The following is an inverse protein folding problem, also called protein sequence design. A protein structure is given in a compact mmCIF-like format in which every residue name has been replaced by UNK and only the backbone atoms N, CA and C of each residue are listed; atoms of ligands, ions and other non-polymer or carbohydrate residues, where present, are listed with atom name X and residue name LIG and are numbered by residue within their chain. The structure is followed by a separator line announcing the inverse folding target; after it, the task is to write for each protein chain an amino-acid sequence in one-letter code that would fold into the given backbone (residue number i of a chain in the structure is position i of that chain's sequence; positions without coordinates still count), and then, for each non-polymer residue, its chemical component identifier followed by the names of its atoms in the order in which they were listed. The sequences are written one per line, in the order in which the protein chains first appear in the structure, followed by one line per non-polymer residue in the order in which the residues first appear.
data_IF_465753441575
#
_entry.id   IF_465753441575
#
_cell.length_a   1.000
_cell.length_b   1.000
_cell.length_c   1.000
_cell.angle_alpha   90.00
_cell.angle_beta   90.00
_cell.angle_gamma   90.00
#
_symmetry.space_group_name_H-M   'P 1'
#
loop_
_entity.id
_entity.type
_entity.pdbx_description
1 polymer ?
#
# COMPACT_ATOMS: atom_id res chain seq x y z
N UNK A 1 35.87 -69.39 -12.94
CA UNK A 1 35.35 -70.73 -11.99
C UNK A 1 33.70 -69.91 -12.33
N UNK A 2 33.33 -69.90 -12.93
CA UNK A 2 31.70 -70.80 -13.74
C UNK A 2 30.83 -69.43 -13.35
N UNK A 3 30.57 -68.30 -14.95
CA UNK A 3 29.32 -68.88 -15.87
C UNK A 3 28.10 -69.05 -15.18
N UNK A 4 27.16 -68.63 -16.03
CA UNK A 4 27.12 -68.07 -17.49
C UNK A 4 25.90 -67.19 -18.08
N UNK A 5 25.69 -66.55 -18.69
CA UNK A 5 25.67 -67.52 -20.15
C UNK A 5 24.72 -66.59 -21.06
N UNK A 6 24.95 -65.45 -21.90
CA UNK A 6 23.92 -66.02 -23.40
C UNK A 6 22.78 -65.36 -23.55
N UNK A 7 22.19 -64.53 -24.46
CA UNK A 7 22.40 -64.89 -25.81
C UNK A 7 21.99 -63.58 -26.85
N UNK A 8 22.77 -63.34 -27.38
CA UNK A 8 22.10 -62.49 -28.49
C UNK A 8 20.76 -63.16 -29.53
N UNK A 9 20.37 -62.74 -30.55
CA UNK A 9 19.70 -63.07 -31.21
C UNK A 9 17.87 -61.77 -31.74
N UNK A 10 17.69 -61.45 -32.62
CA UNK A 10 18.29 -61.98 -34.47
C UNK A 10 16.61 -61.32 -34.88
N UNK A 11 17.04 -60.95 -36.20
CA UNK A 11 16.13 -60.80 -36.96
C UNK A 11 14.42 -60.90 -37.32
N UNK A 12 13.72 -60.15 -37.89
CA UNK A 12 12.36 -60.33 -38.85
C UNK A 12 11.33 -59.75 -39.19
N UNK A 13 11.21 -58.64 -40.08
CA UNK A 13 10.12 -57.90 -40.35
C UNK A 13 8.92 -58.33 -40.38
N UNK A 14 7.61 -57.53 -40.58
CA UNK A 14 6.38 -57.85 -41.01
C UNK A 14 5.33 -57.22 -40.88
N UNK A 15 5.40 -56.35 -41.72
CA UNK A 15 3.74 -55.50 -41.41
C UNK A 15 2.59 -56.00 -41.16
N UNK A 16 1.85 -55.11 -40.42
CA UNK A 16 0.39 -54.64 -40.25
C UNK A 16 -0.66 -53.63 -40.88
N UNK A 17 -1.35 -53.24 -41.50
CA UNK A 17 -1.96 -52.20 -41.35
C UNK A 17 -2.59 -51.94 -40.84
N UNK A 18 -3.21 -50.73 -40.78
CA UNK A 18 -4.15 -50.08 -40.33
C UNK A 18 -4.83 -48.59 -40.83
N UNK A 19 -5.88 -48.91 -41.47
CA UNK A 19 -6.30 -47.65 -42.22
C UNK A 19 -7.28 -46.24 -40.78
N UNK A 20 -7.05 -44.97 -41.54
CA UNK A 20 -8.20 -44.65 -41.89
C UNK A 20 -8.26 -43.11 -41.60
N UNK A 21 -8.50 -42.31 -42.58
CA UNK A 21 -8.98 -41.60 -42.67
C UNK A 21 -8.48 -39.94 -42.57
N UNK A 22 -7.90 -39.58 -43.69
CA UNK A 22 -7.90 -38.01 -44.34
C UNK A 22 -9.55 -37.46 -44.13
N UNK A 23 -9.50 -36.43 -43.87
CA UNK A 23 -10.75 -35.75 -44.04
C UNK A 23 -10.54 -34.22 -42.93
N UNK A 24 -9.16 -33.97 -42.38
CA UNK A 24 -9.89 -32.60 -41.21
C UNK A 24 -9.07 -31.59 -41.54
N UNK A 25 -7.85 -31.54 -42.72
CA UNK A 25 -7.49 -30.43 -43.25
C UNK A 25 -7.35 -29.96 -44.11
N UNK A 26 -8.89 -29.45 -44.57
CA UNK A 26 -9.18 -28.59 -45.47
C UNK A 26 -10.59 -27.72 -44.88
N UNK A 27 -10.74 -28.17 -43.71
CA UNK A 27 -11.93 -26.98 -43.21
C UNK A 27 -11.17 -25.83 -42.73
N UNK A 28 -10.35 -25.92 -41.63
CA UNK A 28 -9.09 -24.98 -40.85
C UNK A 28 -8.64 -24.38 -41.99
N UNK A 29 -8.28 -24.78 -43.14
CA UNK A 29 -7.82 -23.47 -43.74
C UNK A 29 -9.02 -22.88 -44.59
N UNK A 30 -9.73 -22.64 -44.66
CA UNK A 30 -11.63 -21.53 -44.69
C UNK A 30 -11.67 -20.88 -43.84
N UNK A 31 -11.34 -21.36 -42.74
CA UNK A 31 -12.09 -19.91 -41.51
C UNK A 31 -11.13 -19.73 -41.24
N UNK A 32 -9.91 -19.55 -41.55
CA UNK A 32 -8.88 -18.17 -40.98
C UNK A 32 -9.19 -17.08 -42.37
N UNK A 33 -9.72 -17.46 -43.22
CA UNK A 33 -9.68 -16.18 -44.31
C UNK A 33 -10.94 -15.88 -44.37
N UNK A 34 -11.80 -16.01 -43.68
CA UNK A 34 -12.82 -15.75 -43.40
C UNK A 34 -12.82 -14.76 -42.03
N UNK A 35 -11.95 -14.92 -41.12
CA UNK A 35 -11.67 -14.21 -40.02
C UNK A 35 -11.03 -13.02 -40.61
N UNK A 36 -9.98 -13.00 -40.97
CA UNK A 36 -9.36 -12.07 -41.95
C UNK A 36 -10.19 -10.62 -42.72
N UNK A 37 -10.90 -11.05 -43.12
CA UNK A 37 -11.98 -10.26 -44.18
C UNK A 37 -13.01 -9.79 -43.20
N UNK A 38 -13.44 -10.36 -41.80
CA UNK A 38 -13.82 -9.38 -41.27
C UNK A 38 -13.24 -8.81 -40.32
N UNK A 39 -12.10 -8.97 -40.14
CA UNK A 39 -11.19 -7.63 -39.84
C UNK A 39 -10.82 -6.82 -40.15
N UNK A 40 -10.93 -6.70 -41.72
CA UNK A 40 -10.43 -5.44 -42.16
C UNK A 40 -11.61 -4.40 -42.29
N UNK A 41 -12.79 -5.08 -42.72
CA UNK A 41 -14.21 -4.02 -42.61
C UNK A 41 -14.51 -2.96 -41.71
N UNK A 42 -13.90 -3.81 -40.27
CA UNK A 42 -14.36 -3.02 -38.82
C UNK A 42 -13.27 -1.37 -38.73
N UNK A 43 -12.43 -1.57 -39.99
CA UNK A 43 -11.12 -0.51 -39.65
C UNK A 43 -11.29 0.88 -40.37
N UNK A 44 -12.56 0.26 -41.80
CA UNK A 44 -12.73 1.61 -42.84
C UNK A 44 -14.43 1.86 -42.27
N UNK A 45 -14.42 2.81 -42.08
CA UNK A 45 -15.69 3.45 -41.69
C UNK A 45 -16.42 3.54 -42.39
N UNK A 46 -17.20 3.01 -42.40
CA UNK A 46 -19.14 3.17 -43.90
C UNK A 46 -20.16 3.19 -42.46
N UNK A 47 -20.25 4.66 -42.74
CA UNK A 47 -21.30 5.28 -41.63
C UNK A 47 -23.34 4.45 -42.27
N UNK A 48 -23.92 4.26 -41.69
CA UNK A 48 -25.31 3.76 -41.92
C UNK A 48 -26.02 4.63 -40.99
N UNK A 49 -26.34 6.02 -42.01
CA UNK A 49 -27.93 6.52 -41.22
C UNK A 49 -29.09 5.67 -40.68
N UNK A 50 -29.25 6.56 -39.52
CA UNK A 50 -30.79 7.19 -39.17
C UNK A 50 -31.83 5.73 -38.86
N UNK A 51 -32.29 5.59 -37.93
CA UNK A 51 -33.88 5.43 -37.52
C UNK A 51 -33.82 5.78 -36.25
N UNK A 52 -34.73 6.69 -36.10
CA UNK A 52 -35.29 7.60 -34.81
C UNK A 52 -36.29 6.58 -33.77
N UNK A 53 -35.48 6.65 -32.76
CA UNK A 53 -36.60 6.06 -31.40
C UNK A 53 -36.53 7.39 -29.94
N UNK A 54 -37.68 7.19 -29.49
CA UNK A 54 -38.11 8.95 -28.91
C UNK A 54 -36.97 8.68 -27.47
N UNK A 55 -36.47 9.86 -26.94
CA UNK A 55 -35.64 10.21 -26.16
C UNK A 55 -36.34 9.41 -24.77
N UNK A 56 -35.29 8.66 -23.54
CA UNK A 56 -35.89 8.65 -22.37
C UNK A 56 -35.83 10.21 -21.68
N UNK A 57 -36.97 10.06 -20.83
CA UNK A 57 -37.19 11.32 -19.62
C UNK A 57 -35.87 11.22 -19.02
N UNK A 58 -35.08 12.80 -18.30
CA UNK A 58 -34.37 12.75 -17.36
C UNK A 58 -34.59 12.04 -16.34
N UNK A 59 -33.91 11.10 -14.80
CA UNK A 59 -34.40 10.58 -13.91
C UNK A 59 -34.45 12.47 -12.99
N UNK A 60 -35.25 11.99 -11.96
CA UNK A 60 -35.28 13.15 -11.30
C UNK A 60 -34.22 13.42 -10.08
N UNK A 61 -33.70 14.74 -10.06
CA UNK A 61 -32.45 15.37 -9.33
C UNK A 61 -32.65 14.92 -8.32
N UNK A 62 -31.71 14.38 -7.92
CA UNK A 62 -31.41 14.43 -5.87
C UNK A 62 -31.52 15.05 -5.30
N UNK A 63 -32.31 15.20 -3.96
CA UNK A 63 -31.75 16.41 -3.38
C UNK A 63 -30.96 17.28 -3.12
N UNK A 64 -31.22 18.51 -3.36
CA UNK A 64 -29.67 19.51 -3.38
C UNK A 64 -29.27 19.35 -1.68
N UNK A 65 -28.62 18.77 -1.91
CA UNK A 65 -27.79 18.76 -0.59
C UNK A 65 -26.52 20.33 -0.35
N UNK A 66 -27.16 21.11 0.67
CA UNK A 66 -26.54 22.22 0.57
C UNK A 66 -25.26 21.75 0.64
N UNK A 67 -24.23 21.95 -0.27
CA UNK A 67 -22.89 21.95 0.32
C UNK A 67 -22.66 23.39 0.55
N UNK A 68 -22.42 23.60 1.90
CA UNK A 68 -21.75 25.30 2.22
C UNK A 68 -20.29 25.37 1.50
N UNK A 69 -20.50 25.18 0.31
CA UNK A 69 -19.45 26.62 -0.21
C UNK A 69 -18.97 27.81 0.44
N UNK A 70 -18.09 27.61 1.81
CA UNK A 70 -17.29 28.21 1.94
C UNK A 70 -16.40 28.78 1.40
N UNK A 71 -16.70 29.56 -0.03
CA UNK A 71 -15.71 29.94 -0.80
C UNK A 71 -15.21 31.21 -0.39
N UNK A 72 -14.03 30.99 0.78
CA UNK A 72 -12.62 32.03 0.48
C UNK A 72 -12.19 32.02 -1.00
N UNK A 73 -12.69 32.87 -1.86
CA UNK A 73 -12.40 33.37 -3.04
C UNK A 73 -11.36 34.64 -2.30
N UNK A 74 -10.37 33.72 -2.32
CA UNK A 74 -9.27 34.75 -1.68
C UNK A 74 -8.69 35.82 -3.22
N UNK A 75 -9.42 36.66 -3.17
CA UNK A 75 -9.40 38.23 -4.03
C UNK A 75 -8.15 38.53 -3.93
N UNK A 76 -7.05 38.89 -4.18
CA UNK A 76 -5.63 39.64 -4.18
C UNK A 76 -6.76 40.93 -4.12
N UNK A 77 -5.97 41.93 -3.30
CA UNK A 77 -6.13 43.48 -3.32
C UNK A 77 -5.99 44.13 -4.75
N UNK A 78 -7.05 44.84 -5.06
CA UNK A 78 -6.49 45.93 -6.67
C UNK A 78 -5.31 46.31 -6.26
N UNK A 79 -4.40 46.44 -6.67
CA UNK A 79 -2.92 47.31 -6.94
C UNK A 79 -3.53 49.08 -6.72
N UNK A 80 -3.32 49.62 -5.52
CA UNK A 80 -3.51 51.06 -5.31
C UNK A 80 -2.27 51.53 -6.15
N UNK A 81 -2.41 52.65 -6.77
CA UNK A 81 -1.34 53.09 -8.11
C UNK A 81 -0.84 54.40 -7.24
N UNK A 82 0.37 53.48 -6.17
CA UNK A 82 1.07 54.31 -5.98
C UNK A 82 2.46 53.94 -5.11
N UNK A 83 3.42 53.35 -6.19
CA UNK A 83 5.01 53.44 -5.78
C UNK A 83 6.10 53.15 -6.75
N UNK A 84 6.13 54.17 -7.40
CA UNK A 84 7.55 54.46 -7.85
C UNK A 84 8.52 54.16 -6.99
N UNK A 85 8.80 53.37 -6.75
CA UNK A 85 10.05 53.04 -5.51
C UNK A 85 10.98 52.21 -5.87
N UNK A 86 11.99 52.55 -6.11
CA UNK A 86 13.21 51.08 -5.97
C UNK A 86 12.86 49.75 -5.76
N UNK A 87 12.58 48.71 -6.47
CA UNK A 87 11.58 47.57 -6.18
C UNK A 87 13.38 46.62 -5.75
N UNK A 88 13.56 46.80 -4.18
CA UNK A 88 14.52 45.68 -3.31
C UNK A 88 13.75 45.00 -3.33
N UNK A 89 14.78 43.80 -3.66
CA UNK A 89 14.85 42.27 -4.14
C UNK A 89 13.91 41.70 -2.28
N UNK A 90 12.89 42.17 -1.93
CA UNK A 90 12.26 41.85 -0.53
C UNK A 90 11.20 40.32 -0.80
N UNK A 91 12.31 39.23 -0.81
CA UNK A 91 12.03 37.80 -0.87
C UNK A 91 10.80 38.07 0.50
N UNK A 92 9.46 37.43 -0.24
CA UNK A 92 8.24 37.29 0.82
C UNK A 92 9.05 35.81 1.77
N UNK A 93 8.72 35.66 2.99
CA UNK A 93 9.24 34.63 3.73
C UNK A 93 8.13 33.76 4.18
N UNK A 94 8.48 32.24 3.53
CA UNK A 94 7.41 31.32 3.58
C UNK A 94 8.20 30.33 5.35
N UNK A 95 6.80 31.02 6.19
CA UNK A 95 7.00 30.05 7.06
C UNK A 95 6.87 28.10 6.87
N UNK A 96 7.14 27.66 7.42
CA UNK A 96 6.90 25.98 7.43
C UNK A 96 7.76 25.91 8.68
N UNK A 97 6.28 25.24 9.48
CA UNK A 97 6.25 24.05 10.98
C UNK A 97 6.82 22.87 10.99
N UNK A 98 7.63 22.40 11.85
CA UNK A 98 8.07 21.12 11.81
C UNK A 98 7.97 20.38 13.52
N UNK A 99 7.30 19.42 13.17
CA UNK A 99 6.59 18.91 14.23
C UNK A 99 7.66 17.63 13.85
N UNK A 100 8.34 17.16 15.29
CA UNK A 100 9.49 16.57 15.48
C UNK A 100 9.05 15.22 17.07
N UNK A 101 9.06 14.24 17.02
CA UNK A 101 9.36 13.47 17.92
C UNK A 101 10.00 14.02 18.95
N UNK A 102 9.31 14.14 20.48
CA UNK A 102 10.35 14.18 21.40
C UNK A 102 11.47 13.68 21.85
N UNK A 103 12.41 14.55 22.15
CA UNK A 103 13.53 13.48 22.48
C UNK A 103 14.60 14.14 23.28
N UNK A 104 15.40 13.73 24.48
CA UNK A 104 16.31 14.57 25.55
C UNK A 104 17.23 14.74 24.58
N UNK A 105 17.74 13.63 24.07
CA UNK A 105 19.52 13.83 23.86
C UNK A 105 19.73 14.19 22.14
N UNK A 106 18.52 13.68 21.05
CA UNK A 106 18.44 13.98 19.96
C UNK A 106 18.24 14.98 19.06
N UNK A 107 17.77 15.69 20.16
CA UNK A 107 17.27 17.29 18.97
C UNK A 107 18.62 17.67 18.11
N UNK A 108 19.90 18.47 18.72
CA UNK A 108 20.81 18.55 17.52
C UNK A 108 20.98 17.99 16.38
N UNK A 109 20.60 16.47 16.58
CA UNK A 109 20.75 15.53 15.22
C UNK A 109 19.45 15.93 13.93
N UNK A 110 18.54 15.83 14.71
CA UNK A 110 17.27 16.52 14.04
C UNK A 110 17.51 17.54 13.66
N UNK A 111 17.94 18.98 14.02
CA UNK A 111 18.11 20.53 13.46
C UNK A 111 19.66 20.18 12.63
N UNK A 112 20.62 19.23 12.72
CA UNK A 112 21.18 18.64 11.99
C UNK A 112 20.81 18.73 10.39
N UNK A 113 19.75 17.45 10.65
CA UNK A 113 18.84 17.35 9.31
C UNK A 113 18.12 17.82 8.52
N UNK A 114 17.60 19.00 9.43
CA UNK A 114 17.21 20.01 9.04
C UNK A 114 17.69 20.74 8.13
N UNK A 115 18.93 21.33 8.81
CA UNK A 115 19.89 21.99 7.90
C UNK A 115 20.37 21.52 6.76
N UNK A 116 20.67 20.00 6.68
CA UNK A 116 21.20 19.57 5.68
C UNK A 116 20.15 19.30 4.57
N UNK A 117 19.08 19.09 4.84
CA UNK A 117 17.89 19.50 4.25
C UNK A 117 17.74 20.95 2.98
N UNK A 118 17.54 21.50 4.40
CA UNK A 118 17.97 22.82 3.19
C UNK A 118 19.09 23.52 2.37
N UNK A 119 20.38 22.63 2.56
CA UNK A 119 21.21 22.88 1.59
C UNK A 119 20.93 22.25 0.23
N UNK A 120 20.23 21.42 0.10
CA UNK A 120 19.88 20.55 -0.88
C UNK A 120 18.69 21.24 -1.93
N UNK A 121 18.02 21.73 -0.52
CA UNK A 121 16.76 22.03 -1.03
C UNK A 121 16.64 23.30 -2.72
N UNK A 122 15.58 22.88 -3.72
CA UNK A 122 16.29 23.78 -4.81
C UNK A 122 15.81 25.09 -4.71
N UNK A 123 17.22 25.92 -5.89
CA UNK A 123 16.99 26.87 -5.93
C UNK A 123 15.94 27.27 -6.44
N UNK A 124 15.05 26.82 -7.53
CA UNK A 124 13.63 27.85 -8.14
C UNK A 124 12.75 28.31 -6.89
N UNK A 125 12.82 27.78 -5.86
CA UNK A 125 11.87 28.07 -4.21
C UNK A 125 12.22 28.99 -4.01
N UNK A 126 14.00 29.29 -3.62
CA UNK A 126 14.48 30.53 -2.78
C UNK A 126 14.58 31.59 -3.59
N UNK A 127 14.45 31.77 -5.10
CA UNK A 127 14.25 32.67 -5.69
C UNK A 127 13.28 33.50 -5.90
N UNK A 128 12.39 32.83 -5.21
CA UNK A 128 10.93 33.78 -5.09
C UNK A 128 10.47 33.88 -3.60
N UNK A 129 10.51 32.92 -2.72
CA UNK A 129 10.61 32.97 -1.71
C UNK A 129 11.96 33.12 -0.64
N UNK A 130 12.18 33.43 0.62
CA UNK A 130 13.06 33.48 1.64
C UNK A 130 12.19 32.21 2.52
N UNK A 131 13.38 31.17 2.17
CA UNK A 131 13.30 29.60 2.88
C UNK A 131 14.52 29.18 3.58
N UNK A 132 14.79 30.32 5.11
CA UNK A 132 16.35 29.77 5.71
C UNK A 132 15.65 29.10 6.62
N UNK A 133 16.41 28.91 7.29
CA UNK A 133 16.43 27.92 8.79
C UNK A 133 15.42 28.47 9.63
N UNK A 134 15.40 29.89 9.43
CA UNK A 134 14.61 30.91 10.96
C UNK A 134 13.15 30.78 10.50
N UNK A 135 12.98 30.10 9.00
CA UNK A 135 11.52 30.47 8.78
C UNK A 135 10.85 28.64 9.11
N UNK A 136 11.76 27.69 9.31
CA UNK A 136 11.25 26.90 10.07
C UNK A 136 11.15 26.98 11.42
N UNK A 137 9.76 26.46 11.68
CA UNK A 137 9.03 26.67 12.99
C UNK A 137 9.27 25.43 13.73
N UNK A 138 10.00 25.09 14.60
CA UNK A 138 10.42 23.80 15.54
C UNK A 138 9.81 23.29 16.42
N UNK A 139 8.82 22.43 16.59
CA UNK A 139 8.62 21.88 17.52
C UNK A 139 8.66 20.14 18.29
N UNK A 140 8.51 20.08 19.15
CA UNK A 140 8.61 18.82 19.81
C UNK A 140 6.95 18.22 20.19
N UNK A 141 6.70 16.99 20.03
CA UNK A 141 5.33 16.52 20.65
C UNK A 141 6.19 15.31 20.99
N UNK A 142 5.37 14.73 22.15
CA UNK A 142 5.37 12.95 22.94
C UNK A 142 4.52 12.46 22.18
N UNK A 143 4.88 11.35 22.15
CA UNK A 143 3.85 10.05 21.27
C UNK A 143 2.53 10.35 21.18
N UNK A 144 1.81 10.52 22.66
CA UNK A 144 0.72 10.74 22.54
C UNK A 144 0.51 12.09 23.49
N UNK A 145 0.84 13.38 22.36
CA UNK A 145 0.74 14.42 22.94
C UNK A 145 -1.10 14.62 23.49
N UNK A 146 -1.73 15.13 24.97
CA UNK A 146 -2.54 15.80 25.10
C UNK A 146 -3.34 16.53 23.78
N UNK A 147 -4.76 16.84 23.70
CA UNK A 147 -5.20 17.56 22.86
C UNK A 147 -5.00 19.38 22.99
N UNK A 148 -5.20 19.34 24.44
CA UNK A 148 -4.70 20.85 24.90
C UNK A 148 -3.14 21.10 24.25
N UNK A 149 -2.36 20.19 24.36
CA UNK A 149 -0.92 20.40 23.88
C UNK A 149 -0.35 20.51 22.60
N UNK A 150 -1.62 20.08 21.66
CA UNK A 150 -1.97 20.02 20.37
C UNK A 150 -2.44 21.24 20.01
N UNK A 151 -3.25 21.90 20.09
CA UNK A 151 -4.22 23.57 20.59
C UNK A 151 -2.49 24.36 21.13
N UNK A 152 -1.90 24.28 21.86
CA UNK A 152 -1.13 25.04 22.45
C UNK A 152 -0.12 25.29 21.54
N UNK A 153 0.29 24.38 20.52
CA UNK A 153 1.32 23.90 19.57
C UNK A 153 0.29 24.69 18.49
N UNK A 154 -0.53 24.51 17.84
CA UNK A 154 -0.91 25.11 16.48
C UNK A 154 -1.54 26.78 17.03
N UNK A 155 -1.74 26.96 18.12
CA UNK A 155 -2.43 28.45 18.38
C UNK A 155 -1.13 29.45 18.90
N UNK A 156 -0.71 29.33 19.39
CA UNK A 156 0.64 29.72 20.07
C UNK A 156 2.00 29.67 19.54
N UNK A 157 2.47 28.46 19.02
CA UNK A 157 3.45 28.39 18.10
C UNK A 157 3.17 28.43 16.18
N UNK A 158 2.09 27.71 15.70
CA UNK A 158 2.23 28.34 14.50
C UNK A 158 1.01 29.23 13.85
N UNK A 159 -0.06 29.85 14.47
CA UNK A 159 -0.67 30.61 13.70
C UNK A 159 -0.47 32.15 13.54
N UNK A 160 0.61 32.10 14.84
CA UNK A 160 1.15 33.79 15.15
C UNK A 160 2.36 34.12 14.54
N UNK A 161 2.73 33.19 13.84
CA UNK A 161 4.37 32.75 12.99
C UNK A 161 3.55 32.89 11.46
N UNK A 162 2.48 32.64 11.43
CA UNK A 162 1.48 32.64 9.83
C UNK A 162 2.16 31.53 9.00
N UNK A 163 2.70 30.26 9.69
CA UNK A 163 2.71 28.77 9.25
C UNK A 163 2.00 28.30 7.94
N UNK A 164 2.79 28.51 6.63
CA UNK A 164 2.15 28.04 5.56
C UNK A 164 1.89 26.41 5.14
N UNK A 165 2.35 25.43 5.95
CA UNK A 165 2.60 24.23 5.88
C UNK A 165 3.37 23.91 7.07
N UNK A 166 2.71 22.55 7.39
CA UNK A 166 3.23 21.10 8.39
C UNK A 166 4.05 20.27 8.21
N UNK A 167 5.13 19.82 8.70
CA UNK A 167 5.85 18.92 7.94
C UNK A 167 5.62 18.21 9.83
N UNK A 168 5.08 17.00 9.68
CA UNK A 168 4.80 16.28 11.09
C UNK A 168 5.06 14.77 10.45
N UNK A 169 5.91 14.47 11.85
CA UNK A 169 7.23 13.53 11.81
C UNK A 169 6.77 12.39 13.30
N UNK A 170 6.52 11.39 13.18
CA UNK A 170 6.54 10.78 14.62
C UNK A 170 7.66 9.37 14.35
N UNK A 171 8.04 8.81 15.37
CA UNK A 171 9.22 7.77 15.16
C UNK A 171 8.48 6.67 15.74
N UNK A 172 7.10 6.49 15.89
CA UNK A 172 6.33 5.44 16.44
C UNK A 172 6.08 4.50 15.62
N UNK A 173 6.60 3.06 15.70
CA UNK A 173 5.98 1.88 15.02
C UNK A 173 5.78 0.75 16.04
N UNK A 174 5.05 1.32 17.25
CA UNK A 174 4.15 0.29 17.79
C UNK A 174 2.84 -0.41 17.34
N UNK A 175 2.39 0.77 16.57
CA UNK A 175 1.31 0.62 15.56
C UNK A 175 0.19 0.52 16.54
N UNK A 176 -0.20 1.09 18.11
CA UNK A 176 -0.60 1.09 18.96
C UNK A 176 -2.08 1.98 19.15
N UNK A 177 -2.99 2.25 20.11
CA UNK A 177 -3.66 3.34 20.03
C UNK A 177 -2.94 4.79 20.10
N UNK A 178 -1.99 4.75 19.72
CA UNK A 178 -1.46 5.91 19.29
C UNK A 178 -1.90 7.16 18.63
N UNK A 179 -2.95 5.93 17.39
CA UNK A 179 -3.21 7.32 16.15
C UNK A 179 -4.11 8.00 16.98
N UNK A 180 -4.92 8.66 17.22
CA UNK A 180 -5.76 9.03 17.84
C UNK A 180 -5.45 10.89 18.23
N UNK A 181 -4.32 11.01 18.87
CA UNK A 181 -3.24 12.27 18.80
C UNK A 181 -2.88 12.56 17.45
N UNK A 182 -2.62 11.56 16.91
CA UNK A 182 -2.39 11.82 15.39
C UNK A 182 -3.33 12.08 14.54
N UNK A 183 -4.11 11.70 14.28
CA UNK A 183 -5.97 11.84 13.90
C UNK A 183 -6.41 13.11 14.28
N UNK A 184 -6.47 13.58 15.62
CA UNK A 184 -6.65 14.50 15.88
C UNK A 184 -5.74 15.83 15.61
N UNK A 185 -4.62 15.95 15.77
CA UNK A 185 -3.80 16.85 14.81
C UNK A 185 -3.88 17.25 13.95
N UNK A 186 -3.82 16.07 12.56
CA UNK A 186 -4.21 16.34 11.34
C UNK A 186 -5.30 16.98 10.64
N UNK A 187 -6.67 16.15 11.82
CA UNK A 187 -8.14 16.76 11.61
C UNK A 187 -7.91 18.50 11.82
N UNK A 188 -7.60 18.84 12.73
CA UNK A 188 -7.20 20.50 13.51
C UNK A 188 -6.62 21.09 12.03
N UNK A 189 -5.55 20.70 11.77
CA UNK A 189 -4.48 21.31 10.59
C UNK A 189 -5.62 21.55 9.17
N UNK A 190 -6.00 20.51 8.99
CA UNK A 190 -6.95 20.59 8.01
C UNK A 190 -8.07 21.32 7.67
N UNK A 191 -8.18 21.37 9.23
CA UNK A 191 -10.07 22.17 9.30
C UNK A 191 -9.34 24.24 9.50
N UNK A 192 -7.84 24.01 9.96
CA UNK A 192 -7.58 25.46 10.14
C UNK A 192 -6.53 25.64 8.53
N UNK A 193 -7.11 24.97 7.35
CA UNK A 193 -6.58 25.24 5.90
C UNK A 193 -5.48 24.94 5.89
N UNK A 194 -4.06 24.38 6.74
CA UNK A 194 -3.38 24.30 6.78
C UNK A 194 -2.70 23.16 6.47
N UNK A 195 -1.93 22.93 5.50
CA UNK A 195 -1.80 21.29 4.64
C UNK A 195 -0.53 20.87 5.05
N UNK A 196 -0.58 19.51 5.68
CA UNK A 196 0.29 19.10 6.58
C UNK A 196 0.85 17.40 5.24
N UNK A 197 2.16 17.65 5.48
CA UNK A 197 3.23 16.56 5.18
C UNK A 197 3.60 15.57 6.58
N UNK A 198 3.23 14.33 6.58
CA UNK A 198 3.22 13.49 7.69
C UNK A 198 3.86 12.34 6.71
N UNK A 199 5.43 12.23 7.92
CA UNK A 199 5.57 10.52 7.94
C UNK A 199 5.33 10.26 9.61
N UNK A 200 4.55 9.15 8.95
CA UNK A 200 3.60 8.37 10.13
C UNK A 200 3.70 6.75 9.99
N UNK A 201 4.18 6.27 10.48
CA UNK A 201 4.21 4.35 9.78
C UNK A 201 3.00 3.66 10.62
N UNK A 202 2.35 4.26 11.27
CA UNK A 202 1.06 3.62 11.45
C UNK A 202 -0.08 5.08 11.02
N UNK A 203 -0.43 4.75 9.66
CA UNK A 203 -1.43 5.33 9.40
C UNK A 203 -3.19 4.98 9.28
N UNK A 204 -3.11 3.97 10.21
CA UNK A 204 -4.16 3.19 10.34
C UNK A 204 -5.73 4.24 10.93
N UNK A 205 -6.20 4.04 10.49
CA UNK A 205 -7.51 5.09 10.48
C UNK A 205 -7.31 6.83 10.10
N UNK A 206 -6.33 7.08 9.53
CA UNK A 206 -5.93 8.41 8.79
C UNK A 206 -6.64 8.36 7.73
N UNK A 207 -6.55 7.47 6.72
CA UNK A 207 -7.03 7.46 6.01
C UNK A 207 -8.64 7.85 5.43
N UNK A 208 -9.09 7.65 6.24
CA UNK A 208 -10.78 7.75 6.14
C UNK A 208 -10.73 9.41 6.40
N UNK A 209 -9.80 10.02 7.34
CA UNK A 209 -10.41 11.28 7.88
C UNK A 209 -10.09 12.95 6.68
N UNK A 210 -9.48 12.07 5.73
CA UNK A 210 -9.39 13.61 4.47
C UNK A 210 -10.55 13.86 3.95
N UNK A 211 -11.64 14.79 5.00
CA UNK A 211 -12.56 15.63 4.53
C UNK A 211 -11.94 16.84 3.57
N UNK A 212 -10.65 17.22 3.38
CA UNK A 212 -9.93 18.75 3.01
C UNK A 212 -8.88 18.31 1.94
N UNK A 213 -8.59 17.18 1.55
CA UNK A 213 -7.19 16.82 0.43
C UNK A 213 -6.01 18.03 0.77
N UNK A 214 -5.87 18.59 1.87
CA UNK A 214 -4.61 19.26 2.48
C UNK A 214 -3.66 18.33 3.29
N UNK A 215 -3.16 16.88 2.47
CA UNK A 215 -2.31 15.78 3.31
C UNK A 215 -1.78 15.62 2.00
N UNK A 216 -0.67 15.39 2.71
CA UNK A 216 0.12 13.95 1.81
C UNK A 216 1.33 13.40 2.71
N UNK A 217 0.65 11.92 2.57
CA UNK A 217 1.03 11.13 3.66
C UNK A 217 2.24 10.64 2.69
N UNK A 218 3.61 10.11 3.82
CA UNK A 218 4.95 9.85 3.12
C UNK A 218 4.96 8.15 3.44
N UNK A 219 4.40 7.83 4.63
CA UNK A 219 4.66 6.17 4.68
C UNK A 219 3.40 6.06 3.97
N UNK A 220 3.80 4.16 3.47
CA UNK A 220 3.02 3.47 2.58
C UNK A 220 2.13 3.20 3.76
N UNK A 221 1.02 3.26 2.60
CA UNK A 221 -0.81 2.93 3.21
C UNK A 221 -1.34 1.19 3.61
N UNK A 222 -1.81 1.12 4.19
CA UNK A 222 -2.35 0.04 4.02
C UNK A 222 -2.98 -0.56 2.77
N UNK A 223 -3.36 0.19 2.09
CA UNK A 223 -3.91 -0.39 0.56
C UNK A 223 -2.18 -0.72 0.03
N UNK A 224 -1.02 0.03 0.08
CA UNK A 224 0.16 -0.02 -0.47
C UNK A 224 0.90 -1.51 0.05
N UNK A 225 0.48 -1.98 1.00
CA UNK A 225 0.61 -2.88 2.12
C UNK A 225 0.21 -4.10 1.65
N UNK A 226 -1.26 -4.38 1.77
CA UNK A 226 -2.30 -5.07 0.66
C UNK A 226 -1.80 -5.96 -0.62
N UNK A 227 -1.14 -4.83 -1.39
CA UNK A 227 -0.57 -4.64 -2.69
C UNK A 227 0.87 -5.88 -2.82
N UNK A 228 0.98 -5.32 -2.18
CA UNK A 228 2.66 -5.78 -2.16
C UNK A 228 2.81 -7.41 -1.23
N UNK A 229 1.77 -7.43 -0.38
CA UNK A 229 2.00 -8.97 -0.13
C UNK A 229 0.88 -9.40 -1.11
N UNK A 230 -0.40 -9.47 -1.75
CA UNK A 230 -0.94 -9.71 -2.98
C UNK A 230 0.37 -9.70 -4.09
N UNK A 231 0.95 -9.37 -4.42
CA UNK A 231 2.19 -9.25 -5.35
C UNK A 231 3.12 -10.57 -5.03
N UNK A 232 3.44 -10.82 -3.96
CA UNK A 232 3.91 -12.18 -3.75
C UNK A 232 2.95 -13.18 -4.28
N UNK A 233 2.24 -13.00 -3.79
CA UNK A 233 0.78 -14.38 -4.52
C UNK A 233 1.11 -14.74 -5.69
N UNK A 234 0.94 -13.92 -6.29
CA UNK A 234 1.01 -13.49 -7.67
C UNK A 234 2.40 -14.11 -8.20
N UNK A 235 3.31 -13.36 -7.78
CA UNK A 235 4.97 -14.40 -8.35
C UNK A 235 5.08 -15.61 -8.28
N UNK A 236 4.42 -16.43 -6.65
CA UNK A 236 4.61 -17.59 -6.56
C UNK A 236 2.98 -18.48 -7.24
N UNK A 237 2.58 -17.40 -7.60
CA UNK A 237 1.10 -18.40 -8.26
C UNK A 237 0.80 -19.20 -6.99
N UNK A 238 0.35 -18.44 -6.10
CA UNK A 238 -0.62 -18.75 -4.97
C UNK A 238 -1.56 -18.11 -4.71
N UNK A 239 -3.03 -18.97 -5.18
CA UNK A 239 -4.09 -18.67 -5.06
C UNK A 239 -4.90 -18.80 -4.19
N UNK A 240 -5.26 -19.12 -3.08
CA UNK A 240 -5.90 -19.40 -2.16
C UNK A 240 -5.20 -19.08 -0.71
N UNK A 241 -5.77 -18.16 -0.05
CA UNK A 241 -5.19 -17.83 1.44
C UNK A 241 -6.12 -17.36 2.63
N UNK A 242 -5.87 -17.23 3.29
CA UNK A 242 -6.22 -17.21 4.70
C UNK A 242 -5.64 -15.73 5.16
N UNK A 243 -6.47 -14.91 5.94
CA UNK A 243 -6.32 -13.24 6.13
C UNK A 243 -6.59 -13.87 7.64
N UNK A 244 -5.40 -12.97 8.63
CA UNK A 244 -5.26 -13.11 9.73
C UNK A 244 -4.80 -12.02 10.68
N UNK A 245 -5.79 -11.39 11.42
CA UNK A 245 -6.12 -9.92 11.89
C UNK A 245 -5.95 -10.00 13.13
N UNK A 246 -4.87 -9.32 14.39
CA UNK A 246 -5.55 -9.51 15.30
C UNK A 246 -6.59 -7.79 15.56
N UNK A 247 -6.95 -7.50 17.17
CA UNK A 247 -7.47 -5.92 16.91
C UNK A 247 -6.52 -4.93 16.80
N UNK A 248 -5.79 -4.34 16.14
CA UNK A 248 -4.61 -3.52 15.98
C UNK A 248 -5.87 -2.43 14.97
N UNK A 249 -5.35 -1.32 15.13
CA UNK A 249 -6.12 0.05 14.78
C UNK A 249 -6.07 -0.26 12.93
N UNK A 250 -7.17 -0.26 12.14
CA UNK A 250 -7.58 -0.06 10.84
C UNK A 250 -7.39 -1.76 9.84
N UNK A 251 -7.91 -2.85 10.93
CA UNK A 251 -7.62 -3.84 10.83
C UNK A 251 -8.80 -4.59 10.26
N UNK A 252 -9.85 -4.10 9.81
CA UNK A 252 -11.44 -3.77 9.22
C UNK A 252 -11.20 -3.26 7.71
N UNK A 253 -10.43 -2.36 7.97
CA UNK A 253 -9.93 -1.45 6.64
C UNK A 253 -8.70 -2.28 5.44
N UNK A 254 -7.85 -2.76 6.46
CA UNK A 254 -7.27 -4.06 5.98
C UNK A 254 -7.36 -5.15 5.24
N UNK A 255 -8.46 -5.79 5.62
CA UNK A 255 -9.80 -6.99 5.47
C UNK A 255 -10.35 -6.61 4.17
N UNK A 256 -10.78 -5.22 4.38
CA UNK A 256 -11.48 -5.26 2.73
C UNK A 256 -10.59 -4.60 2.24
N UNK A 257 -9.77 -3.65 2.17
CA UNK A 257 -8.48 -3.38 1.40
C UNK A 257 -8.16 -4.71 0.25
N UNK A 258 -7.56 -5.78 1.37
CA UNK A 258 -7.52 -7.22 0.72
C UNK A 258 -8.32 -7.47 -0.09
N UNK A 259 -9.90 -7.71 0.08
CA UNK A 259 -10.77 -7.81 -0.58
C UNK A 259 -11.24 -6.96 -2.00
N UNK A 260 -10.80 -6.01 -2.00
CA UNK A 260 -10.98 -5.20 -2.75
C UNK A 260 -10.07 -5.55 -4.40
N UNK A 261 -8.36 -5.38 -3.66
CA UNK A 261 -7.86 -5.73 -4.61
C UNK A 261 -7.94 -6.77 -5.16
N UNK A 262 -8.27 -7.93 -4.27
CA UNK A 262 -9.03 -9.46 -5.03
C UNK A 262 -9.96 -9.45 -6.26
N UNK A 263 -10.63 -8.24 -5.78
CA UNK A 263 -12.05 -7.98 -6.66
C UNK A 263 -11.04 -7.42 -7.99
N UNK A 264 -9.77 -6.81 -8.30
CA UNK A 264 -9.54 -5.74 -9.12
C UNK A 264 -8.57 -6.72 -9.59
N UNK A 265 -8.05 -7.62 -9.50
CA UNK A 265 -7.09 -9.03 -10.39
C UNK A 265 -8.60 -9.39 -11.00
N UNK A 266 -9.61 -9.72 -10.74
CA UNK A 266 -10.10 -10.50 -11.26
C UNK A 266 -10.91 -9.91 -12.38
N UNK A 267 -11.02 -8.53 -12.33
CA UNK A 267 -11.41 -7.38 -13.41
C UNK A 267 -10.80 -8.22 -14.43
N UNK A 268 -11.42 -8.03 -15.79
CA UNK A 268 -10.73 -8.51 -17.11
C UNK A 268 -11.02 -6.90 -17.81
N UNK A 269 -11.35 -5.99 -17.28
CA UNK A 269 -11.50 -4.64 -17.99
C UNK A 269 -10.29 -4.14 -17.52
N UNK A 270 -9.60 -4.32 -16.95
CA UNK A 270 -8.05 -3.82 -16.63
C UNK A 270 -6.97 -4.39 -16.73
N UNK A 271 -6.78 -3.83 -18.14
CA UNK A 271 -5.71 -4.41 -18.56
C UNK A 271 -4.59 -4.37 -18.17
N UNK A 272 -4.05 -3.54 -16.88
CA UNK A 272 -3.09 -3.20 -16.36
C UNK A 272 -2.76 -4.60 -15.43
N UNK A 273 -3.45 -5.11 -15.41
CA UNK A 273 -3.48 -6.47 -13.89
C UNK A 273 -3.17 -7.52 -14.52
N UNK A 274 -2.46 -8.78 -14.07
CA UNK A 274 -3.21 -9.85 -14.22
C UNK A 274 -4.43 -10.13 -14.53
N UNK A 275 -4.98 -11.40 -14.87
CA UNK A 275 -6.48 -11.82 -14.86
C UNK A 275 -6.37 -12.95 -13.78
N UNK A 276 -6.39 -12.49 -11.87
CA UNK A 276 -5.94 -13.82 -11.40
C UNK A 276 -7.03 -14.43 -10.37
N UNK A 277 -7.51 -15.41 -10.41
CA UNK A 277 -8.69 -15.58 -9.43
C UNK A 277 -8.00 -15.79 -8.00
N UNK A 278 -8.19 -15.25 -7.38
CA UNK A 278 -7.47 -15.66 -5.47
C UNK A 278 -9.08 -16.02 -4.82
N UNK A 279 -9.01 -17.37 -4.05
CA UNK A 279 -9.78 -17.51 -2.86
C UNK A 279 -9.44 -17.16 -1.91
N UNK A 280 -9.77 -16.69 -0.85
CA UNK A 280 -10.03 -16.49 0.60
C UNK A 280 -10.55 -17.36 1.05
N UNK A 281 -9.84 -18.23 1.86
CA UNK A 281 -10.56 -19.22 2.55
C UNK A 281 -11.22 -18.91 3.84
N UNK A 282 -10.07 -18.15 4.59
CA UNK A 282 -11.11 -17.80 6.17
C UNK A 282 -10.44 -16.23 6.01
N UNK A 283 -11.31 -15.53 6.78
CA UNK A 283 -10.98 -14.82 7.75
C UNK A 283 -11.04 -14.41 8.83
N UNK A 284 -9.79 -14.52 10.00
CA UNK A 284 -9.80 -14.61 11.27
C UNK A 284 -9.44 -13.37 11.91
N UNK A 285 -10.30 -13.37 12.75
CA UNK A 285 -10.15 -12.30 13.96
C UNK A 285 -9.99 -12.44 15.59
N UNK A 286 -8.66 -12.58 15.64
CA UNK A 286 -7.90 -13.30 16.62
C UNK A 286 -8.58 -12.67 18.47
N UNK A 287 -9.31 -12.84 18.67
CA UNK A 287 -9.80 -13.06 19.94
C UNK A 287 -8.99 -13.73 21.40
N UNK A 288 -9.15 -14.78 20.78
CA UNK A 288 -8.46 -16.30 21.15
C UNK A 288 -7.72 -16.99 20.50
N UNK A 289 -6.01 -16.61 20.46
CA UNK A 289 -5.69 -16.63 19.37
C UNK A 289 -5.50 -18.53 19.08
N UNK A 290 -5.44 -19.45 20.09
CA UNK A 290 -5.72 -20.53 20.24
C UNK A 290 -7.48 -21.37 19.34
N UNK A 291 -8.15 -20.80 19.91
CA UNK A 291 -9.49 -20.80 19.83
C UNK A 291 -9.79 -20.77 18.15
N UNK A 292 -9.23 -19.37 17.69
CA UNK A 292 -9.69 -18.84 16.47
C UNK A 292 -8.57 -19.50 15.57
N UNK A 293 -7.39 -20.16 15.54
CA UNK A 293 -6.65 -20.52 15.06
C UNK A 293 -6.92 -21.99 14.57
N UNK A 294 -7.70 -22.14 15.66
CA UNK A 294 -8.07 -24.04 15.00
C UNK A 294 -9.06 -23.90 13.56
N UNK A 295 -9.37 -23.22 13.74
CA UNK A 295 -10.39 -23.00 12.53
C UNK A 295 -9.48 -22.95 11.17
N UNK A 296 -8.13 -22.41 11.36
CA UNK A 296 -7.24 -22.37 10.30
C UNK A 296 -6.58 -24.00 9.77
N UNK A 297 -6.14 -24.66 11.41
CA UNK A 297 -6.04 -26.28 10.77
C UNK A 297 -6.95 -26.91 10.41
N UNK A 298 -8.18 -26.68 10.62
CA UNK A 298 -9.26 -27.97 10.01
C UNK A 298 -9.33 -27.14 8.46
N UNK A 299 -8.97 -26.32 8.14
CA UNK A 299 -9.04 -25.35 6.86
C UNK A 299 -8.14 -26.17 6.12
N UNK A 300 -7.89 -25.98 4.48
CA UNK A 300 -6.46 -26.24 3.35
C UNK A 300 -6.01 -25.24 3.22
N UNK A 301 -6.43 -23.91 4.11
CA UNK A 301 -5.26 -22.88 4.58
C UNK A 301 -3.57 -23.44 4.55
N UNK A 302 -2.81 -22.95 3.54
CA UNK A 302 -1.72 -22.82 4.09
C UNK A 302 -1.07 -21.64 3.73
N UNK A 303 -1.37 -20.78 3.51
CA UNK A 303 -0.72 -19.26 3.30
C UNK A 303 -1.84 -18.76 4.16
N UNK A 304 -1.06 -17.81 5.28
CA UNK A 304 -1.62 -16.79 5.95
C UNK A 304 -0.93 -15.27 6.03
N UNK A 305 -2.08 -14.10 5.81
CA UNK A 305 -1.50 -13.09 5.37
C UNK A 305 -1.98 -12.57 6.63
N UNK A 306 -0.85 -11.67 7.85
CA UNK A 306 -0.61 -11.43 9.13
C UNK A 306 -1.29 -10.15 9.27
N UNK A 307 -1.68 -9.32 9.59
CA UNK A 307 -1.88 -7.92 10.13
C UNK A 307 -2.44 -8.07 11.54
N UNK A 308 -1.22 -7.42 12.09
CA UNK A 308 -1.11 -7.35 13.83
C UNK A 308 0.14 -6.45 14.29
N UNK A 309 0.04 -5.80 15.63
CA UNK A 309 1.14 -5.49 16.04
C UNK A 309 1.85 -6.49 16.37
N UNK A 310 3.51 -6.07 16.74
CA UNK A 310 4.76 -6.58 16.96
C UNK A 310 4.55 -7.62 17.94
N UNK A 311 4.05 -7.42 19.79
CA UNK A 311 3.61 -7.28 20.43
C UNK A 311 2.64 -8.86 20.27
N UNK A 312 1.60 -8.31 19.80
CA UNK A 312 0.43 -9.58 19.49
C UNK A 312 0.63 -10.57 18.67
N UNK A 313 1.60 -10.59 17.77
CA UNK A 313 2.37 -11.28 16.58
C UNK A 313 2.94 -12.57 17.53
N UNK A 314 3.73 -11.90 18.41
CA UNK A 314 4.44 -12.84 19.07
C UNK A 314 3.67 -14.07 20.00
N UNK A 315 2.76 -13.25 20.76
CA UNK A 315 1.22 -14.11 21.01
C UNK A 315 1.01 -15.37 19.72
N UNK A 316 0.34 -14.63 18.78
CA UNK A 316 -0.36 -15.09 18.16
C UNK A 316 0.77 -16.61 17.03
N UNK A 317 1.74 -16.61 16.97
CA UNK A 317 2.61 -17.34 16.63
C UNK A 317 3.70 -18.13 17.70
N UNK A 318 3.26 -17.87 18.79
CA UNK A 318 3.30 -19.39 19.52
C UNK A 318 2.10 -19.69 20.01
N UNK A 319 1.29 -19.31 19.82
CA UNK A 319 -0.54 -20.48 19.73
C UNK A 319 -0.40 -21.30 18.18
N UNK A 320 -0.16 -20.35 17.06
CA UNK A 320 0.14 -21.13 15.89
C UNK A 320 1.33 -22.69 15.96
N UNK A 321 2.45 -22.29 16.76
CA UNK A 321 3.45 -23.37 16.72
C UNK A 321 2.87 -24.35 17.40
N UNK A 322 2.25 -24.32 18.88
CA UNK A 322 1.25 -25.29 19.49
C UNK A 322 0.21 -26.03 18.31
N UNK A 323 -0.32 -25.17 17.91
CA UNK A 323 -0.99 -26.00 16.83
C UNK A 323 0.28 -26.35 15.01
N UNK A 324 1.00 -26.12 15.36
CA UNK A 324 1.50 -26.67 14.30
C UNK A 324 1.69 -26.16 13.16
N UNK A 325 0.98 -24.99 13.05
CA UNK A 325 0.73 -23.56 11.66
C UNK A 325 2.13 -23.16 11.46
N UNK A 326 2.77 -23.47 11.86
CA UNK A 326 4.34 -22.92 11.96
C UNK A 326 5.26 -24.17 11.55
N UNK A 327 4.81 -24.96 10.66
CA UNK A 327 5.47 -26.34 9.94
C UNK A 327 6.15 -26.00 8.75
N UNK A 328 6.76 -26.45 8.03
CA UNK A 328 7.21 -26.72 6.68
C UNK A 328 6.33 -26.60 5.77
N UNK A 329 4.73 -26.74 5.82
CA UNK A 329 3.81 -26.99 5.03
C UNK A 329 2.89 -25.41 5.24
N UNK A 330 2.96 -24.76 6.22
CA UNK A 330 2.54 -23.51 5.94
C UNK A 330 3.93 -21.99 5.86
N UNK A 331 3.41 -20.51 5.17
CA UNK A 331 3.87 -20.00 4.86
C UNK A 331 3.18 -18.11 6.06
N UNK A 332 3.56 -17.54 6.18
CA UNK A 332 3.50 -16.76 6.86
C UNK A 332 3.65 -15.33 6.60
N UNK A 333 2.72 -14.36 5.64
CA UNK A 333 3.07 -13.33 4.77
C UNK A 333 2.77 -12.27 5.91
N UNK A 334 3.55 -11.49 6.44
CA UNK A 334 3.35 -10.54 7.64
C UNK A 334 3.06 -8.85 7.00
N UNK A 335 2.94 -7.46 7.54
CA UNK A 335 3.02 -6.39 7.57
C UNK A 335 4.41 -5.85 8.45
N UNK A 336 4.58 -4.76 8.16
CA UNK A 336 5.28 -3.76 8.77
C UNK A 336 4.95 -3.89 10.17
N UNK A 337 3.87 -3.77 10.88
CA UNK A 337 3.48 -3.73 11.96
C UNK A 337 3.74 -4.77 13.18
N UNK A 338 3.86 -6.06 12.23
CA UNK A 338 4.22 -6.97 12.91
C UNK A 338 6.14 -7.32 12.70
N UNK A 339 6.77 -6.59 11.92
CA UNK A 339 7.97 -6.95 12.16
C UNK A 339 8.59 -6.16 13.12
N UNK A 340 7.95 -4.88 12.98
CA UNK A 340 8.44 -3.61 14.21
C UNK A 340 9.91 -2.94 13.66
N UNK A 341 10.45 -2.06 14.54
CA UNK A 341 11.35 -1.25 14.04
C UNK A 341 12.80 -2.35 14.73
N UNK A 342 12.78 -3.79 14.96
CA UNK A 342 14.19 -4.14 14.93
C UNK A 342 14.19 -5.26 13.94
N UNK A 343 16.33 -5.03 13.56
CA UNK A 343 16.57 -5.88 12.35
C UNK A 343 16.63 -7.02 13.05
N UNK A 344 16.24 -7.81 13.76
CA UNK A 344 16.20 -9.08 14.64
C UNK A 344 14.95 -9.27 14.85
N UNK A 345 14.08 -10.39 13.68
CA UNK A 345 13.23 -10.54 14.20
C UNK A 345 13.29 -11.46 15.47
N UNK A 346 11.89 -11.32 16.45
CA UNK A 346 11.87 -12.27 18.11
C UNK A 346 11.68 -13.42 17.61
N UNK A 347 12.27 -14.51 18.87
CA UNK A 347 12.61 -15.79 18.68
C UNK A 347 11.36 -16.53 18.80
N UNK A 348 10.26 -16.07 18.91
CA UNK A 348 9.01 -16.16 18.48
C UNK A 348 8.44 -16.51 17.48
N UNK A 349 9.30 -15.81 16.22
CA UNK A 349 9.12 -15.89 14.88
C UNK A 349 9.76 -17.07 14.35
N UNK A 350 8.79 -18.03 13.31
CA UNK A 350 9.04 -18.96 13.08
C UNK A 350 10.34 -18.65 11.31
N UNK A 351 10.85 -19.56 11.01
CA UNK A 351 12.05 -19.71 9.99
C UNK A 351 11.02 -19.86 8.83
N UNK A 352 11.33 -18.68 7.49
CA UNK A 352 10.22 -18.75 6.64
C UNK A 352 9.19 -17.84 6.51
N UNK A 353 9.04 -17.03 7.51
CA UNK A 353 8.07 -15.99 7.51
C UNK A 353 8.76 -14.90 6.88
N UNK A 354 7.43 -14.50 6.07
CA UNK A 354 8.42 -13.17 4.78
C UNK A 354 7.29 -11.95 5.26
N UNK A 355 8.43 -11.26 5.66
CA UNK A 355 7.95 -9.66 5.98
C UNK A 355 7.48 -7.91 4.94
N UNK A 356 6.92 -7.43 5.11
CA UNK A 356 7.14 -6.43 4.45
C UNK A 356 7.59 -5.49 5.31
N UNK A 357 8.96 -4.90 5.31
CA UNK A 357 9.50 -3.85 5.76
C UNK A 357 9.90 -2.47 4.69
N UNK A 358 9.46 -1.58 5.01
CA UNK A 358 9.55 -0.53 4.22
C UNK A 358 11.04 0.37 4.57
N UNK A 359 11.72 -0.03 3.55
CA UNK A 359 13.50 0.19 3.65
C UNK A 359 13.23 1.94 3.83
N UNK A 360 13.00 2.65 4.92
CA UNK A 360 13.40 4.09 4.74
C UNK A 360 14.74 4.45 4.46
N UNK A 361 16.15 2.97 4.31
CA UNK A 361 17.29 3.14 4.14
C UNK A 361 17.17 1.95 2.88
N UNK A 362 17.90 2.27 1.71
CA UNK A 362 17.20 1.46 0.51
C UNK A 362 18.04 0.21 1.20
N UNK A 363 16.97 -1.12 1.03
CA UNK A 363 17.34 -2.49 1.56
C UNK A 363 16.43 -3.32 1.52
N UNK A 364 15.48 -3.54 0.52
CA UNK A 364 14.28 -4.82 0.47
C UNK A 364 14.95 -5.76 1.22
N UNK A 365 14.91 -6.12 2.69
CA UNK A 365 15.26 -7.28 3.19
C UNK A 365 14.57 -8.33 2.96
N UNK A 366 14.23 -8.98 1.74
CA UNK A 366 13.40 -9.80 1.30
C UNK A 366 14.50 -10.72 1.49
N UNK A 367 14.11 -11.67 2.98
CA UNK A 367 15.30 -12.63 3.41
C UNK A 367 14.75 -13.93 2.43
N UNK A 368 14.81 -13.63 1.04
CA UNK A 368 15.33 -15.01 0.04
C UNK A 368 15.85 -15.58 -0.28
N UNK A 369 17.10 -15.49 0.75
CA UNK A 369 18.71 -15.63 0.90
C UNK A 369 18.78 -17.19 1.39
N UNK A 370 17.73 -17.62 1.88
CA UNK A 370 18.05 -19.23 2.45
C UNK A 370 16.59 -19.86 2.35
N UNK A 371 15.73 -19.43 1.04
CA UNK A 371 14.72 -20.18 0.44
C UNK A 371 14.79 -21.13 -0.58
N UNK A 372 15.95 -20.51 -1.17
CA UNK A 372 16.79 -21.37 -2.24
C UNK A 372 17.64 -22.67 -1.98
N UNK A 373 17.72 -22.48 -1.05
CA UNK A 373 18.76 -23.87 -0.47
C UNK A 373 17.63 -25.07 0.02
N UNK A 374 16.58 -25.36 -0.16
CA UNK A 374 15.42 -26.30 0.47
C UNK A 374 15.17 -26.79 -0.61
N UNK A 375 15.19 -26.34 -2.13
CA UNK A 375 14.17 -27.08 -2.78
C UNK A 375 15.33 -27.19 -4.08
N UNK A 376 16.75 -27.92 -4.23
CA UNK A 376 17.33 -28.30 -5.26
C UNK A 376 17.82 -28.92 -4.40
N UNK A 377 17.80 -30.48 -5.25
CA UNK A 377 18.77 -31.78 -5.18
C UNK A 377 17.59 -33.09 -4.08
N UNK A 378 16.40 -33.19 -4.37
CA UNK A 378 16.30 -34.40 -5.30
C UNK A 378 15.41 -35.18 -5.83
#
# INVERSE_FOLDING_TARGET
MVEGRYTEGGEGGGGRRRRRSGGERVRIMNLRKTLCTVVILVILGVGARGVGLPEPHPPPEPPVVQALTIGTRFRPPDPTPDETGSRSDVREGLNVGIIMPMTKFKLRKYQGQVRTGLRVFDKKLGSKYRFGYSEFIQQQLPINPSPTKILDTLCDKFLPMNVSAIIYTTKDERFGRNTASSQYFLQLAGYLGIPVIAWNADNSGLEQASMSGLRIQMAPSIHHQAAAMLSILVRYQWHAFTIVTSHIAGHSDFVQTVRDQVHQYRDTQDLSKPNIKFTIIDTVLLNQAEKDLAVVVDSEARIMLLYSTNEEAKHIMRSAEKLSLTGKNYVWIVTQSVVGPSEFAPSDFPVGMLGECPSAVGGVLVSAGEFAAWFGED
#
